data_IF_712854606447
#
_entry.id   IF_712854606447
#
_cell.length_a   1.000
_cell.length_b   1.000
_cell.length_c   1.000
_cell.angle_alpha   90.00
_cell.angle_beta   90.00
_cell.angle_gamma   90.00
#
_symmetry.space_group_name_H-M   'P 1'
#
loop_
_entity.id
_entity.type
_entity.pdbx_description
1 polymer ?
#
# COMPACT_ATOMS: atom_id res chain seq x y z
N UNK A 1 18.37 1.46 3.45
CA UNK A 1 17.78 0.81 4.12
C UNK A 1 16.60 1.74 4.34
N UNK A 2 15.15 1.57 3.97
CA UNK A 2 14.38 2.43 4.20
C UNK A 2 13.68 1.96 5.78
N UNK A 3 14.13 2.69 6.71
CA UNK A 3 13.89 2.40 8.00
C UNK A 3 12.33 2.70 8.06
N UNK A 4 11.62 1.55 7.94
CA UNK A 4 9.92 1.80 8.04
C UNK A 4 9.61 2.60 9.55
N UNK A 5 8.88 3.45 9.02
CA UNK A 5 9.08 4.68 10.21
C UNK A 5 7.93 3.82 11.34
N UNK A 6 8.97 3.52 12.79
CA UNK A 6 7.66 2.34 13.85
C UNK A 6 6.49 3.19 13.51
N UNK A 7 5.99 4.35 13.36
CA UNK A 7 4.27 4.86 13.55
C UNK A 7 3.51 4.34 12.06
N UNK A 8 4.15 3.87 11.11
CA UNK A 8 3.45 2.63 10.50
C UNK A 8 2.83 1.75 10.47
N UNK A 9 3.99 0.74 11.15
CA UNK A 9 4.21 -0.20 11.61
C UNK A 9 2.88 -0.35 12.55
N UNK A 10 2.89 0.66 13.80
CA UNK A 10 1.94 0.60 14.79
C UNK A 10 0.42 0.89 14.31
N UNK A 11 0.18 1.33 13.51
CA UNK A 11 -0.73 1.94 12.71
C UNK A 11 -1.61 0.77 11.86
N UNK A 12 -0.42 0.03 11.54
CA UNK A 12 -1.14 -1.31 10.61
C UNK A 12 -1.81 -2.33 11.27
N UNK A 13 -0.96 -2.45 12.48
CA UNK A 13 -1.05 -3.19 13.73
C UNK A 13 -2.33 -3.29 14.48
N UNK A 14 -2.72 -1.81 14.59
CA UNK A 14 -3.32 -1.13 15.69
C UNK A 14 -4.91 -1.50 14.74
N UNK A 15 -4.92 -1.08 13.46
CA UNK A 15 -5.80 -1.58 12.30
C UNK A 15 -6.16 -2.90 11.86
N UNK A 16 -5.63 -3.86 12.02
CA UNK A 16 -5.78 -4.99 11.69
C UNK A 16 -6.45 -6.33 13.27
N UNK A 17 -5.60 -5.07 14.60
CA UNK A 17 -6.27 -5.49 15.97
C UNK A 17 -7.57 -5.57 16.32
N UNK A 18 -8.28 -4.70 15.41
CA UNK A 18 -9.74 -4.46 15.65
C UNK A 18 -10.54 -5.55 14.81
N UNK A 19 -9.78 -6.35 14.17
CA UNK A 19 -10.43 -7.73 13.81
C UNK A 19 -10.83 -8.78 14.18
N UNK A 20 -11.03 -9.79 14.12
CA UNK A 20 -10.88 -11.37 14.49
C UNK A 20 -9.45 -11.66 14.15
N UNK A 21 -9.37 -13.04 14.36
CA UNK A 21 -7.80 -13.43 13.86
C UNK A 21 -8.40 -13.91 12.29
N UNK A 22 -9.35 -14.75 12.53
CA UNK A 22 -9.76 -15.52 10.98
C UNK A 22 -9.75 -13.68 9.61
N UNK A 23 -10.89 -13.08 10.12
CA UNK A 23 -10.92 -11.90 9.21
C UNK A 23 -9.69 -11.07 9.00
N UNK A 24 -8.44 -10.67 10.57
CA UNK A 24 -6.88 -10.09 9.86
C UNK A 24 -6.32 -11.10 8.99
N UNK A 25 -6.52 -12.18 8.88
CA UNK A 25 -5.48 -12.89 7.73
C UNK A 25 -6.24 -13.05 6.34
N UNK A 26 -8.18 -13.06 6.32
CA UNK A 26 -8.18 -12.62 4.88
C UNK A 26 -7.95 -11.50 5.10
N UNK A 27 -7.76 -10.77 5.56
CA UNK A 27 -7.81 -8.67 4.81
C UNK A 27 -6.58 -8.51 4.56
N UNK A 28 -5.60 -9.12 5.07
CA UNK A 28 -4.16 -9.04 4.90
C UNK A 28 -4.42 -9.93 3.41
N UNK A 29 -4.60 -11.28 3.34
CA UNK A 29 -4.90 -11.40 2.00
C UNK A 29 -5.10 -10.76 0.90
N UNK A 30 -6.49 -10.45 0.91
CA UNK A 30 -6.78 -9.41 -0.15
C UNK A 30 -6.00 -8.12 -0.43
N UNK A 31 -5.89 -7.56 0.52
CA UNK A 31 -4.61 -6.50 0.55
C UNK A 31 -3.96 -6.53 -0.05
N UNK A 32 -3.20 -7.75 -0.20
CA UNK A 32 -1.38 -8.08 -0.42
C UNK A 32 -1.64 -8.63 -2.21
N UNK A 33 -3.10 -9.07 -2.20
CA UNK A 33 -3.61 -9.12 -3.62
C UNK A 33 -3.60 -7.88 -4.48
N UNK A 34 -5.04 -7.14 -3.55
CA UNK A 34 -4.58 -5.98 -4.41
C UNK A 34 -3.64 -4.91 -4.84
N UNK A 35 -2.92 -4.61 -4.22
CA UNK A 35 -1.56 -4.45 -4.46
C UNK A 35 -0.80 -4.97 -5.29
N UNK A 36 -0.27 -6.41 -4.93
CA UNK A 36 -0.29 -6.73 -6.58
C UNK A 36 -0.50 -6.51 -7.73
N UNK A 37 -1.75 -6.56 -7.57
CA UNK A 37 -2.86 -6.40 -9.12
C UNK A 37 -2.04 -4.70 -9.35
N UNK A 38 -2.28 -3.74 -8.06
CA UNK A 38 -1.76 -2.58 -8.42
C UNK A 38 -0.40 -2.41 -9.41
N UNK A 39 0.50 -2.98 -8.63
CA UNK A 39 2.00 -3.23 -8.79
C UNK A 39 2.22 -3.70 -10.22
N UNK A 40 1.49 -4.66 -10.74
CA UNK A 40 1.49 -5.11 -12.13
C UNK A 40 1.19 -4.24 -13.05
N UNK A 41 -0.25 -3.76 -12.63
CA UNK A 41 -1.01 -2.62 -13.88
C UNK A 41 -0.16 -1.65 -13.62
N UNK A 42 0.35 -0.78 -12.56
CA UNK A 42 1.64 0.08 -12.67
C UNK A 42 2.79 0.28 -13.39
N UNK A 43 3.45 -1.62 -13.37
CA UNK A 43 4.69 -2.05 -14.60
C UNK A 43 4.40 -1.51 -16.13
N UNK A 44 2.94 -2.56 -16.35
CA UNK A 44 2.43 -2.51 -17.60
C UNK A 44 2.68 -1.00 -18.29
N UNK A 45 2.20 -0.39 -17.75
CA UNK A 45 1.25 1.29 -17.90
C UNK A 45 2.86 1.69 -18.71
N UNK A 46 2.63 2.48 -19.84
CA UNK A 46 3.23 3.17 -20.71
C UNK A 46 3.05 4.76 -20.07
N UNK A 47 4.64 5.38 -20.52
CA UNK A 47 4.45 6.77 -19.69
C UNK A 47 3.98 7.78 -20.17
N UNK A 48 3.07 7.86 -21.62
CA UNK A 48 2.24 8.11 -22.29
C UNK A 48 0.48 8.23 -21.44
N UNK A 49 0.16 7.44 -20.56
CA UNK A 49 -0.81 7.20 -20.21
C UNK A 49 -1.78 7.65 -18.49
N UNK A 50 -1.14 9.14 -18.86
CA UNK A 50 -1.35 10.11 -17.67
C UNK A 50 -2.92 9.69 -17.04
N UNK A 51 -3.85 9.52 -17.72
CA UNK A 51 -4.91 8.97 -17.41
C UNK A 51 -5.14 7.81 -15.79
N UNK A 52 -4.75 6.84 -16.97
CA UNK A 52 -4.56 5.56 -15.99
C UNK A 52 -3.65 6.05 -14.77
N UNK A 53 -2.48 6.23 -14.89
CA UNK A 53 -1.34 6.82 -14.27
C UNK A 53 -2.00 7.49 -12.94
N UNK A 54 -3.18 8.24 -13.33
CA UNK A 54 -4.02 9.07 -12.37
C UNK A 54 -5.08 8.32 -11.43
N UNK A 55 -5.52 7.25 -12.26
CA UNK A 55 -6.52 6.36 -11.80
C UNK A 55 -5.40 5.19 -10.77
N UNK A 56 -4.42 4.96 -10.94
CA UNK A 56 -3.81 3.85 -10.22
C UNK A 56 -3.18 4.83 -9.15
N UNK A 57 -3.00 5.63 -9.18
CA UNK A 57 -2.18 6.97 -7.90
C UNK A 57 -3.57 6.98 -7.09
N UNK A 58 -4.92 7.26 -7.41
CA UNK A 58 -5.97 7.32 -6.85
C UNK A 58 -6.41 5.57 -5.68
N UNK A 59 -6.04 4.68 -6.54
CA UNK A 59 -6.27 3.37 -6.02
C UNK A 59 -5.51 3.00 -4.91
N UNK A 60 -4.13 3.74 -4.75
CA UNK A 60 -2.76 3.65 -3.61
C UNK A 60 -3.64 4.19 -3.06
N UNK A 61 -3.72 5.66 -3.01
CA UNK A 61 -4.35 6.65 -2.10
C UNK A 61 -5.62 5.94 -1.24
N UNK A 62 -6.59 5.28 -2.00
CA UNK A 62 -7.56 5.02 -1.42
C UNK A 62 -7.35 3.82 -0.16
N UNK A 63 -6.34 2.72 -0.48
CA UNK A 63 -6.03 1.42 0.30
C UNK A 63 -5.21 2.31 1.60
N UNK A 64 -4.46 3.55 1.22
CA UNK A 64 -3.59 3.97 2.31
C UNK A 64 -4.56 4.34 3.18
N UNK A 65 -5.70 5.04 2.78
CA UNK A 65 -6.27 5.53 3.40
C UNK A 65 -7.44 4.43 4.62
N UNK A 66 -7.57 3.57 3.60
CA UNK A 66 -8.69 2.04 4.30
C UNK A 66 -7.57 1.97 5.63
N UNK A 67 -6.34 1.74 5.42
CA UNK A 67 -5.23 1.37 6.41
C UNK A 67 -5.08 2.70 7.61
N UNK A 68 -5.55 3.53 7.01
CA UNK A 68 -5.29 4.75 8.01
C UNK A 68 -4.05 5.65 7.94
N UNK A 69 -3.46 5.21 7.20
CA UNK A 69 -1.70 6.02 7.14
C UNK A 69 -1.47 6.50 5.32
N UNK A 70 -2.80 7.23 5.23
CA UNK A 70 -2.38 8.33 3.93
C UNK A 70 -1.52 8.93 4.26
N UNK A 71 -1.42 9.80 5.81
CA UNK A 71 -1.15 10.95 5.48
C UNK A 71 0.94 10.74 5.87
N UNK A 72 0.87 9.77 5.97
CA UNK A 72 2.71 8.67 6.41
C UNK A 72 2.72 8.55 4.88
N UNK A 73 2.06 7.93 3.56
CA UNK A 73 2.27 8.16 2.31
C UNK A 73 2.71 8.87 1.59
N UNK A 74 1.32 9.73 1.42
CA UNK A 74 1.23 11.15 0.84
C UNK A 74 2.28 11.60 1.26
N UNK A 75 3.47 11.89 1.66
CA UNK A 75 4.48 12.44 1.59
C UNK A 75 5.71 12.09 0.70
N UNK A 76 5.09 10.77 -0.07
CA UNK A 76 6.29 10.19 -0.61
C UNK A 76 5.74 10.11 -2.45
N UNK A 77 4.45 10.96 -2.36
CA UNK A 77 4.12 10.78 -3.82
C UNK A 77 4.37 11.97 -4.56
N UNK A 78 4.95 11.85 -5.65
CA UNK A 78 4.96 12.94 -6.87
C UNK A 78 4.09 12.49 -7.72
N UNK A 79 3.46 13.08 -8.53
CA UNK A 79 2.47 12.30 -9.96
C UNK A 79 3.58 11.42 -11.09
N UNK A 80 4.09 10.91 -10.59
CA UNK A 80 5.32 9.86 -11.69
C UNK A 80 4.83 8.02 -11.50
N UNK A 81 5.30 7.92 -12.71
CA UNK A 81 4.82 5.72 -12.41
C UNK A 81 6.01 5.43 -11.15
N UNK A 82 7.02 5.88 -11.16
CA UNK A 82 8.33 5.61 -10.58
C UNK A 82 7.99 5.78 -9.43
N UNK A 83 7.23 6.81 -8.65
CA UNK A 83 6.93 7.16 -7.36
C UNK A 83 5.84 6.24 -7.32
N UNK A 84 4.92 5.71 -7.95
CA UNK A 84 3.81 5.06 -7.66
C UNK A 84 4.23 3.54 -7.78
N UNK A 85 5.50 3.33 -8.26
CA UNK A 85 5.98 1.93 -8.52
C UNK A 85 6.64 1.78 -6.95
N UNK A 86 7.64 2.69 -6.34
CA UNK A 86 8.23 2.69 -5.24
C UNK A 86 7.09 2.79 -3.93
N UNK A 87 6.24 3.56 -4.10
CA UNK A 87 4.99 3.40 -2.82
C UNK A 87 4.26 2.26 -2.74
N UNK A 88 3.96 1.82 -3.87
CA UNK A 88 3.36 0.32 -3.82
C UNK A 88 4.10 -0.89 -3.38
N UNK A 89 5.62 -0.67 -3.41
CA UNK A 89 6.70 -2.07 -3.02
C UNK A 89 6.79 -1.39 -1.73
N UNK A 90 6.48 0.02 -1.03
CA UNK A 90 7.32 0.31 0.39
C UNK A 90 5.75 -0.15 1.38
N UNK A 91 4.59 0.07 0.63
CA UNK A 91 3.36 -0.83 1.10
C UNK A 91 3.24 -1.98 1.25
N UNK A 92 3.72 -3.08 0.08
CA UNK A 92 3.61 -4.71 0.16
C UNK A 92 4.67 -4.79 1.01
N UNK A 93 5.92 -4.33 0.92
CA UNK A 93 6.91 -4.68 2.12
C UNK A 93 6.72 -4.41 3.66
N UNK A 94 5.88 -3.09 3.91
CA UNK A 94 5.04 -2.85 5.01
C UNK A 94 3.71 -4.22 5.53
N UNK A 95 3.05 -4.64 4.76
CA UNK A 95 2.54 -5.85 4.85
C UNK A 95 3.18 -6.94 4.55
N UNK A 96 3.98 -7.03 4.37
CA UNK A 96 4.74 -8.64 4.69
C UNK A 96 5.70 -8.17 6.13
N UNK A 97 6.46 -7.46 6.15
CA UNK A 97 6.70 -7.33 7.47
C UNK A 97 5.82 -7.54 8.88
N UNK A 98 4.46 -6.69 8.87
CA UNK A 98 3.32 -7.60 9.61
C UNK A 98 2.85 -8.89 9.57
N UNK A 99 3.03 -9.76 8.93
CA UNK A 99 2.71 -10.84 7.86
C UNK A 99 2.69 -11.77 9.26
N UNK A 100 4.05 -11.89 9.75
CA UNK A 100 3.93 -12.40 11.30
C UNK A 100 3.56 -12.54 12.55
N UNK A 101 2.72 -10.98 12.61
CA UNK A 101 1.85 -10.90 13.09
C UNK A 101 0.98 -10.64 13.55
N UNK A 102 0.25 -11.43 12.09
CA UNK A 102 -1.02 -11.33 12.00
C UNK A 102 -1.83 -13.06 11.84
#
# INVERSE_FOLDING_TARGET
>A
MLTTSPCIHAKLMSFFNHYSEENKRHLHNVLTEELDMLFTQTVALDSTQSVELLALQHKLKGICRYLNIENDMIKLARDTKRELTANTLTLQQLLNDIASEI
#
